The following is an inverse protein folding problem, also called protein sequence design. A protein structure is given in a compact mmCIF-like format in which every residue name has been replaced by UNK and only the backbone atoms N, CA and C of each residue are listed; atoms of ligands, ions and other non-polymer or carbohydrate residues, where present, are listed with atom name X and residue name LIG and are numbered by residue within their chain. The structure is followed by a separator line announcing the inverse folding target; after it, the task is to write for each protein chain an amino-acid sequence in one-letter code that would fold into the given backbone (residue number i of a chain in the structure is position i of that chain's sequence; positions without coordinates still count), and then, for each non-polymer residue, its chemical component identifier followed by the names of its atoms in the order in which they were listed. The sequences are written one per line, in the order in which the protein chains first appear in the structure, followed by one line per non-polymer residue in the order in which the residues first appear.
data_IF_004629145238
#
_entry.id   IF_004629145238
#
_cell.length_a   1.000
_cell.length_b   1.000
_cell.length_c   1.000
_cell.angle_alpha   90.00
_cell.angle_beta   90.00
_cell.angle_gamma   90.00
#
_symmetry.space_group_name_H-M   'P 1'
#
loop_
_entity.id
_entity.type
_entity.pdbx_description
1 polymer ?
#
# COMPACT_ATOMS: atom_id res chain seq x y z
N UNK A 1 37.99 37.50 -14.70
CA UNK A 1 37.84 37.37 -13.12
C UNK A 1 36.85 36.37 -13.45
N UNK A 2 37.50 35.24 -13.04
CA UNK A 2 36.81 33.67 -13.08
C UNK A 2 37.74 33.31 -11.36
N UNK A 3 36.47 34.46 -10.42
CA UNK A 3 36.89 33.99 -9.30
C UNK A 3 35.70 33.50 -8.62
N UNK A 4 35.14 32.17 -8.51
CA UNK A 4 34.25 31.59 -7.71
C UNK A 4 33.88 30.28 -7.76
N UNK A 5 34.80 29.42 -9.23
CA UNK A 5 34.69 27.87 -9.07
C UNK A 5 34.86 26.95 -7.63
N UNK A 6 35.78 27.38 -6.44
CA UNK A 6 35.86 26.92 -5.53
C UNK A 6 34.62 26.65 -4.80
N UNK A 7 34.41 28.00 -4.35
CA UNK A 7 33.25 28.36 -3.49
C UNK A 7 31.85 27.59 -3.84
N UNK A 8 31.52 28.41 -5.24
CA UNK A 8 30.41 27.49 -5.78
C UNK A 8 30.25 26.22 -5.79
N UNK A 9 31.32 25.63 -6.12
CA UNK A 9 31.76 24.09 -5.89
C UNK A 9 31.61 23.11 -4.25
N UNK A 10 32.16 23.84 -3.92
CA UNK A 10 31.77 23.85 -2.07
C UNK A 10 30.60 23.62 -1.68
N UNK A 11 30.10 24.62 -1.92
CA UNK A 11 28.39 24.84 -1.55
C UNK A 11 27.32 23.67 -2.41
N UNK A 12 27.83 23.96 -3.58
CA UNK A 12 26.51 22.39 -4.49
C UNK A 12 26.95 21.27 -3.61
N UNK A 13 28.36 20.77 -3.59
CA UNK A 13 28.71 19.20 -2.66
C UNK A 13 28.20 19.82 -0.83
N UNK A 14 28.34 20.62 -0.48
CA UNK A 14 27.77 20.58 0.96
C UNK A 14 26.06 20.32 0.53
N UNK A 15 25.59 21.37 -0.40
CA UNK A 15 23.99 21.02 -0.57
C UNK A 15 23.95 19.76 -1.05
N UNK A 16 24.13 18.86 -1.68
CA UNK A 16 23.91 17.62 -2.47
C UNK A 16 24.10 16.72 -0.97
N UNK A 17 25.34 17.06 -0.59
CA UNK A 17 25.25 16.16 0.98
C UNK A 17 24.40 16.09 2.28
N UNK A 18 23.84 17.22 2.14
CA UNK A 18 22.88 17.81 3.48
C UNK A 18 21.25 17.53 3.51
N UNK A 19 21.12 18.14 1.60
CA UNK A 19 19.84 17.58 1.24
C UNK A 19 19.52 16.36 0.46
N UNK A 20 21.06 15.50 -0.20
CA UNK A 20 20.59 14.29 -1.11
C UNK A 20 19.94 13.24 -0.14
N UNK A 21 20.15 12.72 0.95
CA UNK A 21 19.64 12.12 2.04
C UNK A 21 17.58 12.02 2.05
N UNK A 22 17.67 13.58 2.64
CA UNK A 22 16.48 14.13 2.57
C UNK A 22 14.90 14.23 1.31
N UNK A 23 16.17 14.72 0.05
CA UNK A 23 15.74 14.27 -1.72
C UNK A 23 15.21 13.03 -1.58
N UNK A 24 16.56 12.21 -1.25
CA UNK A 24 16.11 10.61 -1.42
C UNK A 24 14.54 10.24 -1.12
N UNK A 25 14.88 10.01 0.15
CA UNK A 25 13.53 9.55 0.97
C UNK A 25 12.19 10.20 0.56
N UNK A 26 12.31 11.57 0.33
CA UNK A 26 11.47 12.10 -0.59
C UNK A 26 10.38 11.91 -1.77
N UNK A 27 11.52 11.49 -2.63
CA UNK A 27 11.90 11.20 -4.23
C UNK A 27 11.12 9.32 -3.83
N UNK A 28 11.87 8.71 -2.94
CA UNK A 28 11.23 7.42 -2.71
C UNK A 28 9.97 7.31 -2.26
N UNK A 29 9.47 8.48 -1.57
CA UNK A 29 7.91 8.59 -0.85
C UNK A 29 7.02 9.06 -1.98
N UNK A 30 7.51 9.75 -2.95
CA UNK A 30 6.82 10.17 -4.20
C UNK A 30 6.52 9.18 -5.16
N UNK A 31 7.25 8.39 -5.11
CA UNK A 31 8.00 7.53 -6.89
C UNK A 31 6.05 6.81 -6.78
N UNK A 32 5.16 5.89 -5.82
CA UNK A 32 4.64 6.22 -6.04
C UNK A 32 3.31 6.51 -6.57
N UNK A 33 2.85 7.76 -6.13
CA UNK A 33 2.05 8.85 -6.70
C UNK A 33 2.12 9.27 -8.00
N UNK A 34 3.76 9.49 -8.21
CA UNK A 34 4.24 10.02 -10.03
C UNK A 34 4.11 9.03 -10.66
N UNK A 35 4.12 7.65 -10.73
CA UNK A 35 3.97 6.45 -11.54
C UNK A 35 2.52 6.18 -11.54
N UNK A 36 1.61 6.49 -10.70
CA UNK A 36 -0.15 6.28 -10.47
C UNK A 36 -0.50 7.64 -11.99
N UNK A 37 0.21 9.08 -11.80
CA UNK A 37 -0.15 9.88 -12.90
C UNK A 37 0.40 9.48 -14.08
N UNK A 38 1.52 9.18 -13.99
CA UNK A 38 2.41 9.42 -15.52
C UNK A 38 1.38 8.16 -16.32
N UNK A 39 0.88 6.88 -15.81
CA UNK A 39 0.10 5.88 -16.37
C UNK A 39 -1.19 6.76 -16.69
N UNK A 40 -1.60 7.69 -15.59
CA UNK A 40 -2.86 7.99 -16.42
C UNK A 40 -2.44 9.31 -17.57
N UNK A 41 -1.47 10.13 -17.77
CA UNK A 41 -0.91 10.90 -18.56
C UNK A 41 -0.62 10.14 -20.09
N UNK A 42 -0.88 8.62 -20.26
CA UNK A 42 -0.42 8.29 -21.84
C UNK A 42 -2.03 7.94 -22.55
N UNK A 43 -2.39 8.69 -22.63
CA UNK A 43 -3.76 8.46 -23.69
C UNK A 43 -3.18 7.64 -25.29
N UNK A 44 -4.03 6.61 -25.42
CA UNK A 44 -4.88 6.27 -26.59
C UNK A 44 -5.93 5.65 -26.55
N UNK A 45 -6.95 6.05 -26.65
CA UNK A 45 -8.42 5.69 -26.72
C UNK A 45 -8.94 3.95 -26.75
N UNK A 46 -8.91 3.52 -25.32
CA UNK A 46 -9.40 2.79 -25.27
C UNK A 46 -10.29 2.06 -23.99
N UNK A 47 -11.21 1.31 -24.44
CA UNK A 47 -12.79 1.05 -23.56
C UNK A 47 -12.89 0.91 -22.45
N UNK A 48 -14.01 1.22 -21.55
CA UNK A 48 -13.87 1.87 -20.48
C UNK A 48 -13.05 0.56 -19.92
N UNK A 49 -11.69 1.28 -19.10
CA UNK A 49 -10.49 0.88 -18.37
C UNK A 49 -11.30 0.46 -17.02
N UNK A 50 -11.39 -0.63 -16.06
CA UNK A 50 -11.62 -1.09 -15.08
C UNK A 50 -11.47 0.05 -14.36
N UNK A 51 -11.91 0.03 -13.15
CA UNK A 51 -11.25 1.69 -12.32
C UNK A 51 -10.57 0.92 -11.12
N UNK A 52 -9.17 1.17 -11.82
CA UNK A 52 -8.32 0.83 -10.60
C UNK A 52 -7.48 -0.74 -10.99
N UNK A 53 -6.50 -0.97 -10.20
CA UNK A 53 -5.47 -2.03 -10.60
C UNK A 53 -6.60 -3.35 -10.95
N UNK A 54 -6.18 -4.24 -11.70
CA UNK A 54 -7.00 -5.13 -12.19
C UNK A 54 -7.77 -6.19 -10.99
N UNK A 55 -8.74 -7.20 -10.97
CA UNK A 55 -9.11 -7.39 -9.34
C UNK A 55 -8.11 -8.87 -9.14
N UNK A 56 -7.96 -9.51 -10.33
CA UNK A 56 -6.72 -10.51 -9.96
C UNK A 56 -5.93 -10.25 -9.31
N UNK A 57 -5.27 -9.25 -9.73
CA UNK A 57 -4.06 -8.66 -9.40
C UNK A 57 -4.10 -7.88 -7.51
N UNK A 58 -5.12 -7.33 -7.18
CA UNK A 58 -5.68 -7.56 -5.92
C UNK A 58 -6.05 -8.80 -4.95
N UNK A 59 -6.70 -9.46 -6.17
CA UNK A 59 -7.03 -10.79 -4.85
C UNK A 59 -5.58 -11.49 -5.13
N UNK A 60 -4.15 -11.58 -6.05
CA UNK A 60 -3.03 -12.13 -5.85
C UNK A 60 -2.56 -11.47 -4.61
N UNK A 61 -2.31 -10.26 -4.68
CA UNK A 61 -1.78 -9.95 -3.67
C UNK A 61 -2.02 -9.66 -2.41
N UNK A 62 -3.32 -9.92 -1.92
CA UNK A 62 -4.13 -10.44 -0.67
C UNK A 62 -3.95 -11.30 -0.55
N UNK A 63 -3.54 -12.60 -1.05
CA UNK A 63 -3.26 -13.92 -0.82
C UNK A 63 -2.41 -14.15 -0.64
N UNK A 64 -0.79 -13.15 -1.26
CA UNK A 64 0.19 -13.12 -0.94
C UNK A 64 0.66 -12.17 0.82
N UNK A 65 -0.34 -11.91 0.64
CA UNK A 65 -0.17 -10.74 1.97
C UNK A 65 -0.66 -11.41 3.02
N UNK A 66 -1.79 -12.59 3.01
CA UNK A 66 -2.27 -13.25 4.21
C UNK A 66 -1.44 -14.24 4.48
N UNK A 67 -0.89 -15.14 3.73
CA UNK A 67 0.28 -15.57 3.65
C UNK A 67 1.40 -15.21 4.26
N UNK A 68 2.18 -14.18 4.61
CA UNK A 68 3.01 -13.45 4.73
C UNK A 68 2.45 -12.96 6.24
N UNK A 69 1.34 -12.32 6.53
CA UNK A 69 0.88 -12.08 7.95
C UNK A 69 0.82 -13.76 8.55
N UNK A 70 0.02 -14.85 8.35
CA UNK A 70 0.16 -15.88 8.91
C UNK A 70 1.82 -16.74 9.24
N UNK A 71 2.55 -16.43 8.41
CA UNK A 71 3.73 -16.54 8.59
C UNK A 71 4.45 -16.11 10.25
N UNK A 72 4.89 -17.13 10.79
CA UNK A 72 5.48 -16.06 12.09
C UNK A 72 6.86 -15.50 12.07
N UNK A 73 7.54 -15.08 10.84
CA UNK A 73 8.32 -14.28 10.21
C UNK A 73 8.73 -12.82 10.87
N UNK A 74 7.85 -11.81 10.71
CA UNK A 74 7.89 -10.33 10.80
C UNK A 74 8.97 -10.29 12.41
N UNK A 75 9.83 -10.16 12.21
CA UNK A 75 10.87 -10.08 13.05
C UNK A 75 11.03 -8.83 14.18
N UNK A 76 10.13 -7.87 13.53
CA UNK A 76 10.09 -6.01 14.44
C UNK A 76 8.90 -5.56 13.87
N UNK A 77 8.64 -4.79 15.09
CA UNK A 77 7.71 -3.91 15.17
C UNK A 77 6.99 -3.07 13.97
N UNK A 78 7.69 -2.56 13.95
CA UNK A 78 7.63 -2.12 11.81
C UNK A 78 7.41 -2.55 10.96
N UNK A 79 7.93 -4.12 10.91
CA UNK A 79 7.96 -4.65 9.81
C UNK A 79 6.28 -5.06 9.98
N UNK A 80 5.99 -5.55 11.37
CA UNK A 80 4.21 -5.85 11.56
C UNK A 80 3.35 -4.82 11.40
N UNK A 81 3.86 -3.23 12.07
CA UNK A 81 2.67 -2.58 11.23
C UNK A 81 2.31 -2.15 10.02
N UNK A 82 3.43 -2.66 9.13
CA UNK A 82 4.19 -2.16 7.81
C UNK A 82 3.08 -3.25 7.35
N UNK A 83 3.29 -4.57 7.17
CA UNK A 83 2.03 -5.36 6.67
C UNK A 83 0.71 -5.31 6.88
N UNK A 84 0.36 -4.88 8.41
CA UNK A 84 -0.88 -4.93 8.45
C UNK A 84 -1.67 -3.66 7.63
N UNK A 85 -0.69 -2.60 7.74
CA UNK A 85 -1.45 -1.62 7.05
C UNK A 85 -1.10 -1.89 5.49
N UNK A 86 -0.21 -2.53 4.62
CA UNK A 86 -0.56 -2.96 3.73
C UNK A 86 -1.52 -3.76 3.20
N UNK A 87 -1.86 -4.94 4.32
CA UNK A 87 -3.12 -5.57 4.37
C UNK A 87 -4.39 -4.69 3.74
N UNK A 88 -4.40 -3.86 4.86
CA UNK A 88 -5.73 -3.51 4.80
C UNK A 88 -5.78 -2.12 3.19
N UNK A 89 -4.74 -1.94 3.02
CA UNK A 89 -5.09 -1.12 1.83
C UNK A 89 -5.64 -1.84 0.48
N UNK A 90 -4.53 -2.99 0.25
CA UNK A 90 -5.08 -4.05 -0.45
C UNK A 90 -7.09 -4.69 -0.01
N UNK A 91 -7.29 -4.93 0.84
CA UNK A 91 -8.34 -4.79 1.57
C UNK A 91 -9.05 -4.05 0.85
N UNK A 92 -9.42 -2.92 1.57
CA UNK A 92 -10.42 -1.77 1.23
C UNK A 92 -10.39 -1.45 -0.85
N UNK A 93 -8.69 -1.28 -1.37
CA UNK A 93 -8.98 -1.85 -2.62
C UNK A 93 -9.92 -2.68 -3.15
N UNK A 94 -9.97 -3.88 -3.30
CA UNK A 94 -10.37 -5.26 -3.56
C UNK A 94 -12.37 -5.10 -3.53
N UNK A 95 -12.51 -4.27 -2.34
CA UNK A 95 -13.62 -4.16 -1.34
C UNK A 95 -14.00 -2.93 -2.61
N UNK A 96 -13.13 -1.96 -3.11
CA UNK A 96 -14.36 -1.07 -3.82
C UNK A 96 -14.25 -1.58 -5.03
N UNK A 97 -13.86 -2.35 -5.86
CA UNK A 97 -12.95 -3.11 -7.42
C UNK A 97 -14.50 -4.15 -7.44
N UNK A 98 -14.94 -4.20 -5.98
CA UNK A 98 -16.59 -5.96 -6.12
C UNK A 98 -17.48 -4.65 -5.72
N UNK A 99 -17.56 -3.31 -5.19
CA UNK A 99 -18.59 -2.56 -5.12
C UNK A 99 -19.20 -2.75 -3.85
N UNK A 100 -17.99 -2.74 -2.73
CA UNK A 100 -18.51 -2.71 -1.46
C UNK A 100 -18.00 -1.38 -1.28
N UNK A 101 -19.03 -0.59 -0.85
CA UNK A 101 -18.75 0.85 -0.74
C UNK A 101 -18.39 1.07 0.47
N UNK A 102 -19.25 0.77 1.49
CA UNK A 102 -18.57 1.19 3.20
C UNK A 102 -18.67 -0.24 3.50
N UNK A 103 -17.29 -0.78 3.85
CA UNK A 103 -16.78 -1.65 4.34
C UNK A 103 -16.19 -0.66 6.64
N UNK A 104 -16.52 -1.62 7.15
CA UNK A 104 -16.19 -1.44 8.33
C UNK A 104 -14.83 -1.19 8.71
N UNK A 105 -13.69 -1.10 7.99
CA UNK A 105 -12.53 -1.26 8.20
C UNK A 105 -11.90 0.02 8.03
N UNK A 106 -13.18 0.90 6.89
CA UNK A 106 -12.61 2.34 5.95
C UNK A 106 -12.54 3.30 7.23
N UNK A 107 -13.51 3.39 8.12
CA UNK A 107 -13.38 4.55 9.24
C UNK A 107 -12.15 3.97 10.32
N UNK A 108 -12.09 3.15 10.53
CA UNK A 108 -10.13 2.50 11.49
C UNK A 108 -9.06 3.49 10.15
N UNK A 109 -9.29 2.97 9.44
CA UNK A 109 -7.96 3.43 8.09
C UNK A 109 -7.97 4.98 8.20
N UNK A 110 -8.85 5.34 8.14
CA UNK A 110 -8.61 7.39 8.29
C UNK A 110 -8.63 7.53 9.57
N UNK A 111 -8.93 6.69 10.82
CA UNK A 111 -8.89 7.84 11.94
C UNK A 111 -7.27 7.38 11.97
N UNK A 112 -7.09 6.17 12.21
CA UNK A 112 -5.63 5.73 12.82
C UNK A 112 -4.64 5.71 12.06
N UNK A 113 -4.48 5.69 10.20
CA UNK A 113 -3.36 5.80 9.49
C UNK A 113 -2.67 4.46 9.94
N UNK A 114 -1.46 4.65 9.79
CA UNK A 114 -0.83 3.27 9.32
C UNK A 114 -0.56 3.46 11.24
N UNK A 115 -0.04 4.21 12.24
CA UNK A 115 -0.25 3.69 13.30
C UNK A 115 -1.13 2.81 14.28
N UNK A 116 -1.80 2.65 13.56
CA UNK A 116 -3.23 2.45 14.14
C UNK A 116 -3.79 0.67 13.65
N UNK A 117 -2.59 0.15 12.63
CA UNK A 117 -2.90 -0.93 12.14
C UNK A 117 -2.76 -2.17 13.31
N UNK A 118 -2.07 -2.16 13.89
CA UNK A 118 -2.82 -3.17 15.24
C UNK A 118 -3.16 -2.60 16.49
N UNK A 119 -4.30 -1.70 16.32
CA UNK A 119 -5.63 -1.79 17.14
C UNK A 119 -6.40 -2.56 16.97
N UNK A 120 -6.59 -3.31 18.51
CA UNK A 120 -7.84 -4.61 18.29
C UNK A 120 -9.04 -4.19 17.57
N UNK A 121 -9.85 -2.68 18.01
CA UNK A 121 -10.86 -2.36 17.55
C UNK A 121 -10.86 -2.97 15.43
N UNK A 122 -9.39 -2.11 15.46
CA UNK A 122 -9.30 -2.45 13.48
C UNK A 122 -9.40 -3.39 13.33
N UNK A 123 -8.80 -4.39 14.15
CA UNK A 123 -8.50 -5.88 13.80
C UNK A 123 -9.99 -6.46 13.84
N UNK A 124 -11.07 -6.27 14.57
CA UNK A 124 -11.95 -6.91 14.64
C UNK A 124 -13.23 -5.86 13.27
N UNK A 125 -12.52 -4.96 12.60
CA UNK A 125 -13.18 -4.73 11.02
C UNK A 125 -12.71 -5.04 10.18
N UNK A 126 -11.01 -5.69 10.53
CA UNK A 126 -10.27 -6.38 9.29
C UNK A 126 -11.48 -7.80 9.23
N UNK A 127 -11.53 -8.31 10.35
CA UNK A 127 -11.75 -9.75 10.21
C UNK A 127 -13.78 -9.70 9.59
N UNK A 128 -14.73 -8.67 10.10
CA UNK A 128 -15.53 -7.84 9.46
C UNK A 128 -15.92 -7.34 7.79
N UNK A 129 -14.70 -6.89 7.68
CA UNK A 129 -14.90 -6.70 6.00
C UNK A 129 -13.87 -7.77 5.42
N UNK A 130 -13.18 -9.17 5.44
CA UNK A 130 -12.77 -10.19 5.03
C UNK A 130 -13.97 -10.93 4.99
N UNK A 131 -15.01 -11.25 5.94
CA UNK A 131 -16.11 -11.70 5.54
C UNK A 131 -17.15 -11.31 4.40
N UNK A 132 -17.50 -9.74 4.52
CA UNK A 132 -18.07 -8.84 3.78
C UNK A 132 -17.82 -8.96 2.20
N UNK A 133 -15.84 -9.36 2.45
CA UNK A 133 -15.69 -9.36 1.12
C UNK A 133 -15.84 -10.77 0.27
N UNK A 134 -16.04 -11.90 1.40
CA UNK A 134 -16.30 -13.13 1.13
C UNK A 134 -17.84 -13.57 0.55
N UNK A 135 -18.59 -12.74 1.63
CA UNK A 135 -19.96 -12.68 0.75
C UNK A 135 -20.09 -12.54 -1.10
N UNK A 136 -19.25 -12.00 -1.12
CA UNK A 136 -19.39 -11.31 -2.64
C UNK A 136 -18.77 -12.30 -3.79
N UNK A 137 -18.04 -13.25 -3.03
CA UNK A 137 -17.31 -15.03 -3.92
C UNK A 137 -16.36 -14.35 -3.69
N UNK A 138 -15.39 -13.52 -3.56
CA UNK A 138 -13.74 -13.55 -3.68
C UNK A 138 -13.35 -13.94 -2.40
N UNK A 139 -12.75 -15.48 -2.46
CA UNK A 139 -12.64 -16.30 -1.08
C UNK A 139 -10.89 -15.86 -0.72
N UNK A 140 -10.58 -15.59 0.56
CA UNK A 140 -9.56 -15.24 0.93
C UNK A 140 -8.42 -16.04 1.43
N UNK A 141 -9.24 -17.21 1.60
CA UNK A 141 -8.47 -18.15 2.15
C UNK A 141 -8.53 -19.20 1.08
N UNK A 142 -6.95 -20.03 0.24
CA UNK A 142 -7.43 -21.42 0.20
C UNK A 142 -8.40 -22.04 0.93
N UNK A 143 -8.87 -23.32 0.16
CA UNK A 143 -8.76 -24.31 1.38
C UNK A 143 -7.75 -24.79 2.15
N UNK A 144 -7.83 -24.56 3.25
CA UNK A 144 -7.32 -26.06 4.14
C UNK A 144 -7.08 -26.90 3.36
N UNK A 145 -5.43 -27.85 4.20
CA UNK A 145 -5.78 -29.22 3.77
C UNK A 145 -7.46 -29.94 4.68
N UNK A 146 -8.62 -30.41 3.81
CA UNK A 146 -9.19 -31.04 4.67
C UNK A 146 -8.71 -32.00 5.11
N UNK A 147 -9.18 -31.62 6.71
CA UNK A 147 -8.80 -32.59 7.55
C UNK A 147 -9.26 -34.21 7.42
N UNK A 148 -8.35 -34.86 7.17
CA UNK A 148 -8.79 -35.82 6.82
C UNK A 148 -9.21 -36.88 8.18
#
# INVERSE_FOLDING_TARGET
MPGNDPVLTGVIVFLAIALGPAVLVWLVGRLPGVVRRARRGRGRAAPPAPVGPPLERLVADLRRLERMRRDPRPTTWVQRVALLAAYDEVLLATCRAVGVEDPPLRAFVADGGVAGALDRGRALARIRTEAALEATGVRIDPPGPAVA
#
